data_IF_987041908947
#
_entry.id   IF_987041908947
#
_cell.length_a   1.000
_cell.length_b   1.000
_cell.length_c   1.000
_cell.angle_alpha   90.00
_cell.angle_beta   90.00
_cell.angle_gamma   90.00
#
_symmetry.space_group_name_H-M   'P 1'
#
loop_
_entity.id
_entity.type
_entity.pdbx_description
1 polymer ?
#
# COMPACT_ATOMS: atom_id res chain seq x y z
N UNK A 1 6.16 -7.95 6.42
CA UNK A 1 5.33 -8.00 5.15
C UNK A 1 4.55 -9.59 4.77
N UNK A 2 3.59 -9.54 5.89
CA UNK A 2 2.74 -10.49 6.17
C UNK A 2 2.24 -10.70 4.46
N UNK A 3 2.22 -9.69 3.61
CA UNK A 3 1.53 -9.68 2.36
C UNK A 3 2.52 -10.58 1.32
N UNK A 4 3.54 -10.42 1.46
CA UNK A 4 4.68 -11.23 0.50
C UNK A 4 4.33 -12.91 1.70
N UNK A 5 5.24 -12.78 2.60
CA UNK A 5 4.91 -14.16 2.59
C UNK A 5 3.35 -14.69 2.94
N UNK A 6 2.14 -14.33 2.42
CA UNK A 6 1.33 -15.11 2.34
C UNK A 6 1.34 -15.07 0.97
N UNK A 7 2.01 -14.70 0.19
CA UNK A 7 2.26 -15.02 -1.66
C UNK A 7 3.15 -16.50 -1.41
N UNK A 8 4.18 -16.09 -0.73
CA UNK A 8 4.87 -17.35 -0.85
C UNK A 8 4.31 -18.44 0.29
N UNK A 9 3.58 -18.61 1.10
CA UNK A 9 2.99 -19.84 1.64
C UNK A 9 1.84 -20.36 0.59
N UNK A 10 1.51 -19.26 -0.79
CA UNK A 10 0.43 -20.21 -1.70
C UNK A 10 0.91 -21.71 -1.96
N UNK A 11 -0.05 -22.73 -2.39
CA UNK A 11 0.32 -24.03 -3.17
C UNK A 11 1.41 -23.39 -4.22
N UNK A 12 2.26 -24.55 -4.88
CA UNK A 12 3.17 -24.27 -6.19
C UNK A 12 2.17 -24.31 -7.12
N UNK A 13 0.99 -24.56 -7.32
CA UNK A 13 -0.05 -24.55 -8.28
C UNK A 13 -0.24 -22.93 -8.58
N UNK A 14 -0.82 -22.50 -7.39
CA UNK A 14 -1.17 -21.07 -7.08
C UNK A 14 -0.29 -20.12 -7.89
N UNK A 15 1.30 -20.42 -7.45
CA UNK A 15 2.32 -19.53 -7.92
C UNK A 15 2.68 -20.01 -9.03
N UNK A 16 2.44 -21.20 -9.68
CA UNK A 16 2.80 -21.33 -11.24
C UNK A 16 2.28 -20.17 -11.73
N UNK A 17 1.02 -20.61 -11.54
CA UNK A 17 -0.17 -19.83 -12.21
C UNK A 17 -0.06 -18.40 -11.94
N UNK A 18 0.70 -17.54 -10.73
CA UNK A 18 0.95 -16.09 -11.00
C UNK A 18 2.11 -16.04 -11.49
N UNK A 19 2.75 -17.25 -11.40
CA UNK A 19 4.06 -16.68 -12.59
C UNK A 19 3.89 -16.53 -13.94
N UNK A 20 2.64 -17.50 -14.49
CA UNK A 20 2.49 -17.15 -16.00
C UNK A 20 2.00 -16.29 -16.30
N UNK A 21 0.68 -15.58 -14.93
CA UNK A 21 0.33 -14.62 -15.64
C UNK A 21 0.68 -13.05 -14.98
N UNK A 22 1.50 -12.97 -14.19
CA UNK A 22 2.30 -11.37 -13.59
C UNK A 22 3.98 -11.83 -13.27
N UNK A 23 4.26 -12.85 -14.27
CA UNK A 23 6.02 -13.17 -13.85
C UNK A 23 6.43 -13.58 -12.92
N UNK A 24 5.85 -13.52 -12.11
CA UNK A 24 6.18 -13.83 -10.84
C UNK A 24 5.23 -13.29 -9.46
N UNK A 25 6.00 -13.94 -8.35
CA UNK A 25 5.15 -13.25 -6.68
C UNK A 25 5.46 -12.37 -6.65
N UNK A 26 6.55 -12.12 -7.11
CA UNK A 26 7.34 -10.36 -6.56
C UNK A 26 6.95 -9.55 -7.43
N UNK A 27 6.98 -9.87 -8.64
CA UNK A 27 6.31 -9.02 -9.92
C UNK A 27 4.89 -8.93 -9.54
N UNK A 28 3.99 -9.59 -9.12
CA UNK A 28 2.42 -9.25 -8.62
C UNK A 28 2.73 -8.16 -7.43
N UNK A 29 3.56 -8.58 -6.77
CA UNK A 29 3.79 -8.14 -5.02
C UNK A 29 4.52 -6.57 -5.23
N UNK A 30 4.75 -6.12 -6.46
CA UNK A 30 5.56 -4.76 -6.63
C UNK A 30 4.69 -4.21 -7.00
N UNK A 31 3.37 -4.77 -7.98
CA UNK A 31 3.00 -3.77 -8.81
C UNK A 31 1.72 -3.47 -8.11
N UNK A 32 1.49 -4.39 -7.42
CA UNK A 32 0.03 -3.81 -6.37
C UNK A 32 0.74 -2.84 -5.32
N UNK A 33 1.65 -3.05 -4.76
CA UNK A 33 2.51 -1.91 -3.92
C UNK A 33 2.43 -0.94 -4.57
N UNK A 34 3.38 -0.67 -5.73
CA UNK A 34 3.21 0.45 -6.41
C UNK A 34 1.96 1.12 -6.72
N UNK A 35 1.18 0.45 -6.87
CA UNK A 35 -0.26 1.16 -7.55
C UNK A 35 -0.70 1.99 -5.85
N UNK A 36 -0.82 0.99 -4.42
CA UNK A 36 -0.96 1.59 -3.45
C UNK A 36 -0.09 2.89 -2.93
N UNK A 37 1.12 2.75 -3.70
CA UNK A 37 2.04 3.96 -2.78
C UNK A 37 1.80 4.85 -4.30
N UNK A 38 1.33 4.94 -5.36
CA UNK A 38 0.63 5.79 -5.95
C UNK A 38 -0.85 6.43 -5.69
N UNK A 39 -1.57 6.04 -5.27
CA UNK A 39 -2.79 6.65 -4.74
C UNK A 39 -2.22 6.95 -3.25
N UNK A 40 -1.85 6.69 -2.44
CA UNK A 40 -1.25 7.52 -1.41
C UNK A 40 -0.75 8.69 -1.59
N UNK A 41 0.74 9.05 -2.72
CA UNK A 41 1.21 10.09 -3.38
C UNK A 41 -0.25 11.27 -3.48
N UNK A 42 -1.07 10.75 -4.28
CA UNK A 42 -1.94 11.38 -5.23
C UNK A 42 -2.87 11.83 -3.92
N UNK A 43 -3.32 11.25 -2.86
CA UNK A 43 -4.12 11.87 -1.47
C UNK A 43 -3.42 12.36 -0.96
N UNK A 44 -2.00 12.39 -0.62
CA UNK A 44 -1.71 13.78 -0.10
C UNK A 44 -1.09 14.54 -0.90
N UNK A 45 -0.75 14.26 -2.11
CA UNK A 45 -0.56 15.38 -3.30
C UNK A 45 -1.73 16.38 -3.68
N UNK A 46 -2.68 16.22 -3.98
CA UNK A 46 -3.66 16.72 -4.84
C UNK A 46 -3.66 16.91 -6.02
N UNK A 47 -2.39 16.62 -7.08
CA UNK A 47 -2.22 17.51 -7.68
C UNK A 47 -3.55 17.69 -9.00
N UNK A 48 -3.64 18.56 -10.12
CA UNK A 48 -5.02 19.07 -10.67
C UNK A 48 -5.47 17.66 -11.17
N UNK A 49 -4.79 17.34 -12.06
CA UNK A 49 -5.23 16.03 -12.54
C UNK A 49 -6.18 14.88 -11.58
N UNK A 50 -5.54 15.02 -10.41
CA UNK A 50 -5.69 14.09 -9.15
C UNK A 50 -7.01 13.03 -9.43
N UNK A 51 -7.85 13.85 -9.67
CA UNK A 51 -8.96 12.20 -9.97
C UNK A 51 -9.07 11.81 -10.67
N UNK A 52 -8.60 11.96 -12.14
CA UNK A 52 -8.35 11.06 -13.18
C UNK A 52 -7.21 10.32 -12.81
N UNK A 53 -6.05 10.53 -12.03
CA UNK A 53 -4.84 9.85 -12.09
C UNK A 53 -5.43 8.86 -10.96
N UNK A 54 -6.19 9.04 -10.09
CA UNK A 54 -6.54 7.86 -8.99
C UNK A 54 -7.63 7.23 -9.52
N UNK A 55 -8.67 7.43 -10.61
CA UNK A 55 -9.11 6.49 -11.26
C UNK A 55 -8.65 5.54 -12.32
N UNK A 56 -7.34 5.54 -12.78
CA UNK A 56 -6.30 4.70 -13.42
C UNK A 56 -5.50 4.08 -12.33
N UNK A 57 -5.28 4.76 -11.17
CA UNK A 57 -4.45 3.50 -10.50
C UNK A 57 -6.23 2.85 -9.67
N UNK A 58 -7.35 2.96 -9.91
CA UNK A 58 -7.91 1.97 -8.94
C UNK A 58 -8.31 0.97 -10.45
N UNK A 59 -8.43 1.37 -11.17
CA UNK A 59 -8.63 0.57 -12.41
C UNK A 59 -7.69 -0.20 -13.00
N UNK A 60 -6.54 -0.27 -12.53
CA UNK A 60 -5.43 -1.05 -13.14
C UNK A 60 -5.40 -1.86 -11.83
N UNK A 61 -5.45 -1.56 -10.83
CA UNK A 61 -6.25 -2.66 -9.31
C UNK A 61 -7.10 -3.61 -9.05
N UNK A 62 -8.07 -3.42 -9.91
CA UNK A 62 -9.34 -4.06 -10.32
C UNK A 62 -9.09 -4.69 -11.24
N UNK A 63 -8.20 -4.62 -12.49
CA UNK A 63 -8.17 -5.31 -13.58
C UNK A 63 -6.77 -6.66 -13.00
N UNK A 64 -6.05 -6.37 -11.65
CA UNK A 64 -5.22 -7.22 -11.41
C UNK A 64 -6.37 -7.92 -10.54
N UNK A 65 -6.84 -8.02 -9.55
CA UNK A 65 -8.58 -8.30 -9.08
C UNK A 65 -8.89 -9.78 -9.89
N UNK A 66 -9.37 -9.13 -11.37
CA UNK A 66 -10.25 -9.88 -11.76
C UNK A 66 -8.99 -10.84 -12.76
N UNK A 67 -8.16 -10.53 -12.95
CA UNK A 67 -6.97 -11.33 -13.37
C UNK A 67 -6.38 -12.64 -12.51
N UNK A 68 -6.11 -12.18 -11.06
CA UNK A 68 -6.64 -13.44 -10.27
C UNK A 68 -7.59 -14.04 -9.35
N UNK A 69 -8.77 -13.32 -10.08
CA UNK A 69 -9.93 -14.40 -10.06
C UNK A 69 -9.79 -15.69 -11.27
N UNK A 70 -9.21 -15.26 -12.42
CA UNK A 70 -9.48 -15.71 -13.50
C UNK A 70 -8.34 -16.92 -13.55
N UNK A 71 -7.37 -16.91 -12.30
CA UNK A 71 -6.71 -17.95 -12.28
C UNK A 71 -6.77 -18.80 -10.76
N UNK A 72 -7.85 -18.59 -10.47
CA UNK A 72 -8.75 -19.38 -9.30
C UNK A 72 -8.09 -18.57 -7.98
N UNK A 73 -7.86 -17.15 -8.00
CA UNK A 73 -7.39 -16.86 -6.96
C UNK A 73 -8.15 -16.15 -6.22
N UNK A 74 -8.71 -15.24 -4.70
CA UNK A 74 -9.29 -14.09 -4.76
C UNK A 74 -8.60 -13.20 -4.56
N UNK A 75 -8.83 -12.39 -5.82
CA UNK A 75 -8.26 -11.35 -5.82
C UNK A 75 -7.90 -9.89 -5.19
N UNK A 76 -9.15 -9.86 -4.31
CA UNK A 76 -9.39 -9.06 -3.58
C UNK A 76 -8.69 -9.55 -1.92
N UNK A 77 -8.13 -10.38 -1.77
CA UNK A 77 -7.82 -11.28 -0.45
C UNK A 77 -6.24 -10.81 -1.20
N UNK A 78 -5.92 -11.00 -2.09
CA UNK A 78 -4.54 -10.98 -2.54
C UNK A 78 -4.25 -9.85 -2.31
N UNK A 79 -4.80 -8.76 -3.01
CA UNK A 79 -4.49 -7.65 -2.84
C UNK A 79 -4.53 -6.69 -1.91
N UNK A 80 -5.44 -6.90 -1.00
CA UNK A 80 -5.48 -6.20 0.37
C UNK A 80 -4.48 -6.98 1.47
N UNK A 81 -3.85 -8.08 1.20
CA UNK A 81 -2.55 -8.45 2.09
C UNK A 81 -1.01 -7.52 1.23
N UNK A 82 -1.48 -7.63 0.46
CA UNK A 82 0.23 -6.42 -0.17
C UNK A 82 -0.52 -5.36 0.23
N UNK A 83 -1.89 -4.97 0.05
CA UNK A 83 -2.38 -2.87 0.55
C UNK A 83 -1.57 -3.20 2.62
N UNK A 84 -2.19 -3.90 2.55
CA UNK A 84 -1.93 -4.11 4.14
C UNK A 84 -0.29 -3.95 4.28
N UNK A 85 0.23 -4.56 3.79
CA UNK A 85 2.46 -4.07 4.37
C UNK A 85 3.01 -2.81 3.60
N UNK A 86 2.40 -2.14 2.37
CA UNK A 86 2.10 -0.93 2.57
C UNK A 86 1.96 0.03 3.61
N UNK A 87 0.76 -0.01 4.34
CA UNK A 87 -0.27 0.76 5.02
C UNK A 87 0.96 0.63 6.06
N UNK A 88 1.14 -0.64 7.02
CA UNK A 88 2.45 -0.70 7.64
C UNK A 88 3.50 -0.39 7.90
N UNK A 89 4.33 0.11 6.96
CA UNK A 89 5.14 0.57 5.83
C UNK A 89 5.24 1.96 6.82
N UNK A 90 3.67 2.98 5.80
CA UNK A 90 3.59 4.31 6.09
C UNK A 90 3.18 4.44 7.79
N UNK A 91 2.65 3.57 8.17
CA UNK A 91 2.69 3.64 10.19
C UNK A 91 3.84 3.84 10.54
N UNK A 92 4.60 2.84 9.96
CA UNK A 92 5.84 2.89 11.03
C UNK A 92 6.64 4.23 10.75
N UNK A 93 6.84 4.18 9.43
CA UNK A 93 7.67 5.92 8.77
C UNK A 93 6.68 6.57 9.93
N UNK A 94 5.69 7.15 10.04
CA UNK A 94 5.04 8.44 10.69
C UNK A 94 5.05 7.83 12.26
N UNK A 95 5.14 6.77 12.95
CA UNK A 95 5.57 6.81 14.20
C UNK A 95 7.11 7.05 14.42
N UNK A 96 8.36 6.71 13.71
CA UNK A 96 9.32 6.96 13.73
C UNK A 96 9.37 8.76 14.04
N UNK A 97 9.19 9.27 12.78
CA UNK A 97 9.04 10.45 12.41
C UNK A 97 8.24 11.37 13.76
N UNK A 98 7.42 10.88 14.26
CA UNK A 98 6.97 11.40 15.59
C UNK A 98 7.90 11.29 17.14
N UNK A 99 8.77 10.14 16.93
CA UNK A 99 9.33 10.00 18.13
C UNK A 99 10.36 10.76 18.00
N UNK A 100 11.08 10.79 16.80
CA UNK A 100 12.11 12.02 16.72
C UNK A 100 11.61 13.48 16.85
N UNK A 101 10.46 14.02 16.84
CA UNK A 101 10.46 15.25 16.72
C UNK A 101 9.72 15.29 18.17
N UNK A 102 9.36 13.88 19.13
CA UNK A 102 8.92 14.39 20.28
C UNK A 102 10.28 14.51 21.21
N UNK A 103 11.34 13.49 20.77
CA UNK A 103 12.46 13.34 21.19
C UNK A 103 13.54 15.34 21.38
N UNK A 104 12.94 15.85 20.20
CA UNK A 104 13.93 17.17 20.01
C UNK A 104 12.99 18.49 20.85
N UNK A 105 11.64 18.23 20.51
CA UNK A 105 10.73 19.10 21.03
C UNK A 105 10.03 18.83 22.58
N UNK A 106 10.13 17.93 23.09
CA UNK A 106 9.07 17.81 24.15
C UNK A 106 7.64 16.78 23.90
N UNK A 107 7.28 15.99 25.27
CA UNK A 107 6.52 15.52 25.23
C UNK A 107 4.94 15.99 25.20
N UNK A 108 5.17 17.36 25.31
CA UNK A 108 4.01 19.00 25.86
C UNK A 108 2.85 18.52 24.88
N UNK A 109 1.57 18.74 25.22
CA UNK A 109 0.62 18.73 24.54
C UNK A 109 0.58 19.86 23.73
N UNK A 110 0.94 20.84 23.66
CA UNK A 110 0.96 21.88 22.65
C UNK A 110 1.72 21.43 21.49
N UNK A 111 3.00 21.28 21.85
CA UNK A 111 4.20 20.64 20.84
C UNK A 111 3.72 19.19 19.96
N UNK A 112 2.93 18.44 21.02
CA UNK A 112 2.12 17.31 19.66
C UNK A 112 1.05 17.76 19.12
N UNK A 113 -0.07 18.87 19.62
CA UNK A 113 -1.17 19.47 18.97
C UNK A 113 -0.60 20.11 17.62
N UNK A 114 0.46 21.13 17.55
CA UNK A 114 0.55 21.79 16.73
C UNK A 114 1.83 20.42 15.44
N UNK A 115 2.45 19.85 16.04
CA UNK A 115 2.81 18.65 14.81
C UNK A 115 1.63 18.00 14.55
N UNK A 116 0.83 17.30 15.00
CA UNK A 116 -0.72 16.67 14.58
C UNK A 116 -1.30 17.65 13.41
N UNK A 117 -1.74 19.03 13.82
CA UNK A 117 -2.08 19.96 12.98
C UNK A 117 -1.00 19.98 11.47
N UNK A 118 0.27 20.32 12.04
CA UNK A 118 1.02 20.50 10.54
C UNK A 118 1.05 19.24 9.42
N UNK A 119 1.01 17.95 9.81
CA UNK A 119 1.31 16.36 9.15
C UNK A 119 0.08 15.91 8.55
N UNK A 120 -0.42 16.44 9.49
CA UNK A 120 -2.69 15.17 9.02
C UNK A 120 -3.51 16.37 8.68
N UNK A 121 -3.28 17.86 9.54
CA UNK A 121 -4.71 18.42 8.26
C UNK A 121 -4.89 18.70 9.21
N UNK A 122 -5.89 17.90 10.76
CA UNK A 122 -6.65 18.07 11.66
C UNK A 122 -6.52 19.19 12.68
#
# INVERSE_FOLDING_TARGET
MEGLEYLRSLSQEAKDKISAEFGGIENLYQTVFDINKTEYNLYANKPENYKSQLQLAENALNEIEERLEEIGLDGRDVTTEISNDFGEIIVSKNINALDIYLKQHGTDYLTMRDWIKKNYGI
#
